data_IF_881486097485
#
_entry.id   IF_881486097485
#
_cell.length_a   1.000
_cell.length_b   1.000
_cell.length_c   1.000
_cell.angle_alpha   90.00
_cell.angle_beta   90.00
_cell.angle_gamma   90.00
#
_symmetry.space_group_name_H-M   'P 1'
#
loop_
_entity.id
_entity.type
_entity.pdbx_description
1 polymer ?
#
# COMPACT_ATOMS: atom_id res chain seq x y z
N UNK A 1 8.20 4.43 -19.77
CA UNK A 1 7.34 4.37 -20.90
C UNK A 1 7.25 4.78 -22.04
N UNK A 2 7.54 4.18 -23.15
CA UNK A 2 7.83 4.53 -25.02
C UNK A 2 6.81 5.66 -25.20
N UNK A 3 6.47 7.02 -24.51
CA UNK A 3 5.23 7.66 -24.33
C UNK A 3 3.97 7.76 -23.96
N UNK A 4 3.80 6.68 -22.85
CA UNK A 4 2.43 6.49 -22.30
C UNK A 4 3.33 6.67 -20.68
N UNK A 5 1.76 7.71 -20.31
CA UNK A 5 1.92 8.16 -18.98
C UNK A 5 0.59 7.76 -18.15
N UNK A 6 -0.77 7.07 -18.71
CA UNK A 6 -1.77 6.89 -18.24
C UNK A 6 -2.53 8.28 -18.36
N UNK A 7 -2.19 9.16 -19.37
CA UNK A 7 -3.35 9.44 -20.04
C UNK A 7 -4.38 9.22 -20.68
N UNK A 8 -5.58 9.63 -19.91
CA UNK A 8 -6.85 9.67 -20.76
C UNK A 8 -7.44 8.19 -19.37
N UNK A 9 -6.98 7.55 -18.58
CA UNK A 9 -6.82 6.86 -17.75
C UNK A 9 -7.32 7.31 -16.41
N UNK A 10 -8.49 6.78 -15.65
CA UNK A 10 -9.30 7.19 -14.40
C UNK A 10 -8.66 5.98 -13.50
N UNK A 11 -8.00 5.89 -12.65
CA UNK A 11 -7.46 5.24 -11.35
C UNK A 11 -8.34 5.88 -10.02
N UNK A 12 -9.41 4.78 -9.37
CA UNK A 12 -9.72 4.59 -8.20
C UNK A 12 -8.97 4.18 -7.23
N UNK A 13 -8.66 5.31 -5.76
CA UNK A 13 -7.81 4.80 -4.41
C UNK A 13 -9.13 4.50 -3.45
N UNK A 14 -9.17 3.55 -3.03
CA UNK A 14 -9.74 3.13 -1.96
C UNK A 14 -8.80 3.47 -0.37
N UNK A 15 -8.84 4.42 -0.09
CA UNK A 15 -7.64 4.32 1.42
C UNK A 15 -7.99 5.16 2.32
N UNK A 16 -6.67 5.92 3.20
CA UNK A 16 -7.61 6.41 4.55
C UNK A 16 -7.73 8.01 4.46
N UNK A 17 -7.39 8.86 3.27
CA UNK A 17 -7.75 9.87 3.38
C UNK A 17 -6.64 10.63 2.14
N UNK A 18 -6.99 12.27 1.33
CA UNK A 18 -6.35 12.38 0.38
C UNK A 18 -5.67 14.05 1.09
N UNK A 19 -4.67 14.26 1.66
CA UNK A 19 -4.07 15.13 1.73
C UNK A 19 -5.02 16.08 2.88
N UNK A 20 -5.43 17.35 2.72
CA UNK A 20 -6.12 17.80 3.44
C UNK A 20 -7.83 18.06 2.77
N UNK A 21 -7.84 17.13 2.37
CA UNK A 21 -9.31 16.63 1.92
C UNK A 21 -9.53 17.41 0.46
N UNK A 22 -9.19 18.10 0.37
CA UNK A 22 -9.60 18.69 -1.39
C UNK A 22 -8.60 18.44 -2.29
N UNK A 23 -7.67 18.11 -2.21
CA UNK A 23 -6.34 18.23 -3.27
C UNK A 23 -5.31 17.59 -2.35
N UNK A 24 -4.32 17.25 -3.23
CA UNK A 24 -2.79 17.52 -2.39
C UNK A 24 -1.74 18.06 -3.95
N UNK A 25 -0.45 18.21 -3.18
CA UNK A 25 0.35 19.04 -3.85
C UNK A 25 1.05 18.20 -5.16
N UNK A 26 1.14 16.78 -5.17
CA UNK A 26 1.58 15.75 -5.91
C UNK A 26 0.68 15.91 -6.96
N UNK A 27 -1.22 16.06 -6.67
CA UNK A 27 -1.87 15.59 -7.29
C UNK A 27 -3.07 16.99 -7.48
N UNK A 28 -2.59 17.38 -8.76
CA UNK A 28 -4.02 19.19 -9.21
C UNK A 28 -4.57 18.59 -8.71
N UNK A 29 -5.91 19.66 -8.85
CA UNK A 29 -7.12 19.78 -8.83
C UNK A 29 -7.63 19.30 -10.05
N UNK A 30 -7.02 19.29 -10.97
CA UNK A 30 -7.40 19.09 -12.22
C UNK A 30 -7.36 18.18 -12.91
N UNK A 31 -6.52 17.57 -11.94
CA UNK A 31 -6.47 15.94 -12.56
C UNK A 31 -7.08 14.95 -11.60
N UNK A 32 -8.12 15.51 -10.81
CA UNK A 32 -9.05 14.85 -9.51
C UNK A 32 -10.36 14.60 -10.18
N UNK A 33 -11.19 13.69 -10.51
CA UNK A 33 -12.50 13.45 -10.86
C UNK A 33 -13.51 13.51 -9.78
N UNK A 34 -12.82 13.48 -8.74
CA UNK A 34 -14.24 13.43 -7.46
C UNK A 34 -13.29 12.70 -6.13
N UNK A 35 -13.61 13.15 -5.37
CA UNK A 35 -13.30 12.96 -3.82
C UNK A 35 -14.37 12.33 -2.80
N UNK A 36 -14.63 11.02 -2.60
CA UNK A 36 -15.72 11.01 -2.02
C UNK A 36 -15.47 10.23 -0.39
N UNK A 37 -16.33 10.82 0.54
CA UNK A 37 -16.17 10.46 1.77
C UNK A 37 -17.09 9.54 2.01
N UNK A 38 -16.27 8.14 2.77
CA UNK A 38 -17.49 7.21 3.17
C UNK A 38 -17.54 7.13 4.47
N UNK A 39 -18.21 7.71 4.73
CA UNK A 39 -18.25 7.81 6.74
C UNK A 39 -18.53 6.17 6.94
N UNK A 40 -17.76 6.44 8.14
CA UNK A 40 -17.68 4.77 8.91
C UNK A 40 -19.34 4.21 9.33
N UNK A 41 -19.56 3.56 9.89
CA UNK A 41 -21.20 3.13 9.92
C UNK A 41 -20.62 1.86 11.29
N UNK A 42 -21.50 2.05 12.05
CA UNK A 42 -21.81 1.02 13.16
C UNK A 42 -21.68 -0.45 12.26
N UNK A 43 -20.73 -1.00 12.49
CA UNK A 43 -20.72 -2.88 11.59
C UNK A 43 -20.06 -3.40 12.79
N UNK A 44 -19.82 -4.85 11.98
CA UNK A 44 -19.34 -6.05 12.99
C UNK A 44 -18.08 -5.30 13.46
N UNK A 45 -16.91 -4.63 13.46
CA UNK A 45 -15.70 -4.03 14.16
C UNK A 45 -16.33 -3.40 15.26
N UNK A 46 -17.66 -2.32 15.11
CA UNK A 46 -18.21 -1.64 15.83
C UNK A 46 -18.91 -2.91 17.37
N UNK A 47 -19.57 -3.22 16.84
CA UNK A 47 -20.26 -4.66 17.96
C UNK A 47 -19.00 -5.49 18.33
N UNK A 48 -17.96 -6.11 17.92
CA UNK A 48 -16.66 -6.65 18.39
C UNK A 48 -16.60 -6.16 19.35
N UNK A 49 -15.68 -4.84 18.96
CA UNK A 49 -15.04 -3.75 19.49
C UNK A 49 -15.68 -3.15 20.91
N UNK A 50 -17.64 -2.79 20.44
CA UNK A 50 -17.95 -2.61 21.37
C UNK A 50 -17.56 -0.40 21.58
N UNK A 51 -17.83 -0.01 20.17
CA UNK A 51 -17.10 1.43 19.50
C UNK A 51 -17.80 2.48 20.05
N UNK A 52 -16.97 3.58 20.75
CA UNK A 52 -18.30 5.05 21.15
C UNK A 52 -18.47 5.54 20.25
N UNK A 53 -18.27 6.73 20.10
CA UNK A 53 -18.74 7.69 18.97
C UNK A 53 -17.83 7.95 17.70
N UNK A 54 -18.28 7.10 16.15
CA UNK A 54 -17.35 7.37 15.53
C UNK A 54 -17.69 9.29 15.07
N UNK A 55 -15.86 9.28 14.72
CA UNK A 55 -15.45 10.76 14.67
C UNK A 55 -15.26 11.22 13.02
N UNK A 56 -16.02 11.70 12.04
CA UNK A 56 -15.92 11.82 10.54
C UNK A 56 -15.03 13.36 10.51
N UNK A 57 -13.58 13.60 9.90
CA UNK A 57 -12.88 14.39 9.21
C UNK A 57 -12.93 14.46 7.75
N UNK A 58 -13.85 14.06 7.20
CA UNK A 58 -14.40 13.71 5.57
C UNK A 58 -13.18 13.39 4.99
N UNK A 59 -12.37 13.85 3.65
CA UNK A 59 -11.58 13.09 2.98
C UNK A 59 -10.24 13.63 3.63
N UNK A 60 -9.63 13.96 4.43
CA UNK A 60 -8.41 14.54 5.36
C UNK A 60 -7.98 13.52 5.61
N UNK A 61 -6.83 13.10 4.46
CA UNK A 61 -5.21 11.97 5.64
C UNK A 61 -5.10 12.74 7.24
N UNK A 62 -5.84 11.89 7.69
CA UNK A 62 -5.23 12.83 9.56
C UNK A 62 -4.18 12.12 10.29
N UNK A 63 -4.16 11.03 10.31
CA UNK A 63 -2.98 9.81 10.75
C UNK A 63 -1.77 9.14 10.29
N UNK A 64 -2.02 8.38 9.67
CA UNK A 64 -0.92 7.83 8.74
C UNK A 64 -0.65 8.56 7.56
N UNK A 65 -1.51 9.82 6.81
CA UNK A 65 -1.00 9.60 5.57
C UNK A 65 -1.39 8.58 4.77
N UNK A 66 -1.32 7.61 4.85
CA UNK A 66 -1.28 6.05 3.96
C UNK A 66 -1.75 6.37 2.19
N UNK A 67 -3.18 6.83 2.65
CA UNK A 67 -4.03 6.81 1.82
C UNK A 67 -3.19 8.33 0.84
N UNK A 68 -2.66 9.38 0.72
CA UNK A 68 -1.95 10.33 0.01
C UNK A 68 -0.67 9.70 -0.21
N UNK A 69 0.10 8.53 -0.14
CA UNK A 69 0.87 8.36 -0.19
C UNK A 69 0.78 6.84 -1.26
N UNK A 70 0.17 6.06 -1.11
CA UNK A 70 -0.84 5.26 -1.91
C UNK A 70 -1.38 5.94 -3.17
N UNK A 71 -1.65 7.23 -3.33
CA UNK A 71 -2.61 7.64 -4.44
C UNK A 71 -1.42 8.72 -5.38
N UNK A 72 -0.40 9.20 -4.22
CA UNK A 72 0.94 10.02 -5.07
C UNK A 72 1.59 8.44 -6.01
N UNK A 73 2.01 7.34 -5.02
CA UNK A 73 2.45 6.60 -5.67
C UNK A 73 2.14 5.85 -7.11
N UNK A 74 0.60 6.19 -7.64
CA UNK A 74 -0.24 5.90 -8.39
C UNK A 74 -0.06 6.86 -9.73
N UNK A 75 -0.10 8.20 -9.13
CA UNK A 75 -0.68 8.62 -10.11
C UNK A 75 0.07 10.71 -9.78
N UNK A 76 1.28 10.79 -8.66
CA UNK A 76 1.73 11.88 -8.07
C UNK A 76 2.63 12.22 -9.32
N UNK A 77 2.35 13.84 -10.16
CA UNK A 77 3.54 14.71 -10.81
C UNK A 77 5.07 14.86 -10.64
N UNK A 78 5.00 14.36 -9.33
CA UNK A 78 6.08 14.54 -8.77
C UNK A 78 6.78 16.16 -8.61
N UNK A 79 8.00 16.61 -7.97
CA UNK A 79 8.68 17.96 -8.11
C UNK A 79 8.91 18.29 -9.56
N UNK A 80 9.44 19.43 -9.56
CA UNK A 80 10.41 19.86 -10.87
C UNK A 80 11.39 18.55 -11.39
N UNK A 81 12.27 18.29 -10.18
CA UNK A 81 13.00 17.83 -10.47
C UNK A 81 12.57 15.71 -10.84
N UNK A 82 11.20 15.74 -10.59
CA UNK A 82 10.75 14.69 -11.07
C UNK A 82 10.93 13.43 -9.75
N UNK A 83 11.17 13.80 -8.81
CA UNK A 83 10.93 13.09 -7.28
C UNK A 83 9.47 13.32 -7.21
N UNK A 84 9.17 11.75 -6.67
CA UNK A 84 7.46 11.36 -5.80
C UNK A 84 6.60 11.60 -7.17
N UNK A 85 7.44 11.53 -8.53
CA UNK A 85 6.52 11.21 -9.23
C UNK A 85 6.03 9.85 -9.46
N UNK A 86 4.75 9.41 -9.41
CA UNK A 86 3.78 8.32 -9.83
C UNK A 86 4.04 7.75 -11.03
N UNK A 87 3.62 6.33 -11.35
CA UNK A 87 3.71 5.50 -12.23
C UNK A 87 2.98 6.01 -13.78
N UNK A 88 2.12 6.55 -13.43
CA UNK A 88 0.85 7.03 -14.93
C UNK A 88 0.47 8.92 -13.98
N UNK A 89 1.61 9.49 -13.65
CA UNK A 89 1.44 11.05 -14.11
C UNK A 89 0.65 11.81 -15.04
N UNK A 90 0.18 11.39 -15.78
CA UNK A 90 -1.10 11.42 -16.87
C UNK A 90 -2.21 10.71 -16.39
N UNK A 91 -2.67 10.03 -15.80
CA UNK A 91 -3.99 9.76 -15.38
C UNK A 91 -4.76 10.96 -14.24
N UNK A 92 -5.74 10.32 -14.41
CA UNK A 92 -6.67 11.04 -13.52
C UNK A 92 -6.90 10.28 -12.41
N UNK A 93 -7.73 10.73 -11.19
CA UNK A 93 -8.15 10.62 -9.80
C UNK A 93 -9.40 10.31 -9.61
N UNK A 94 -10.29 9.53 -9.17
CA UNK A 94 -11.17 9.08 -8.04
C UNK A 94 -10.21 8.57 -6.82
N UNK A 95 -10.59 9.35 -5.92
CA UNK A 95 -10.52 9.15 -4.01
C UNK A 95 -11.60 8.71 -3.52
N UNK A 96 -11.59 7.15 -3.08
CA UNK A 96 -12.58 7.04 -1.59
C UNK A 96 -11.80 6.92 -0.55
N UNK A 97 -12.42 7.86 0.88
CA UNK A 97 -11.67 8.26 2.09
C UNK A 97 -12.36 7.27 2.65
N UNK A 98 -11.67 6.29 3.85
CA UNK A 98 -12.48 5.38 4.18
C UNK A 98 -12.12 5.56 5.76
N UNK A 99 -11.32 5.69 5.92
CA UNK A 99 -10.44 6.03 7.61
C UNK A 99 -11.53 6.70 8.51
N UNK A 100 -11.77 6.48 9.69
CA UNK A 100 -12.41 7.55 10.93
C UNK A 100 -12.34 6.92 11.79
N UNK A 101 -12.20 8.34 12.75
CA UNK A 101 -11.80 7.94 14.18
C UNK A 101 -12.60 7.10 15.10
N UNK A 102 -12.36 6.10 15.89
CA UNK A 102 -13.00 5.91 16.84
C UNK A 102 -12.28 5.37 18.37
N UNK A 103 -13.57 5.55 19.29
CA UNK A 103 -13.01 4.81 20.69
C UNK A 103 -13.25 3.38 21.23
N UNK A 104 -12.34 2.55 21.80
CA UNK A 104 -12.69 1.29 21.96
C UNK A 104 -12.85 0.87 23.08
N UNK A 105 -14.35 0.85 23.22
CA UNK A 105 -14.34 0.56 24.58
C UNK A 105 -14.82 -1.06 25.49
N UNK A 106 -15.16 -1.68 24.38
CA UNK A 106 -14.82 -3.17 24.70
C UNK A 106 -13.25 -3.76 24.93
N UNK A 107 -13.56 -4.07 26.34
CA UNK A 107 -12.47 -4.98 26.81
C UNK A 107 -11.77 -6.28 26.29
N UNK A 108 -12.53 -6.59 25.03
CA UNK A 108 -12.78 -7.99 24.05
C UNK A 108 -11.40 -7.40 22.98
N UNK A 109 -11.59 -6.51 22.28
CA UNK A 109 -10.77 -5.90 21.65
C UNK A 109 -9.08 -5.38 22.06
N UNK A 110 -9.81 -4.69 23.38
CA UNK A 110 -8.18 -4.50 24.13
C UNK A 110 -7.58 -5.68 24.70
N UNK A 111 -7.90 -6.75 24.47
CA UNK A 111 -7.02 -8.61 24.85
C UNK A 111 -6.36 -8.27 23.25
N UNK A 112 -6.50 -8.27 22.21
CA UNK A 112 -6.19 -8.10 20.77
C UNK A 112 -5.28 -6.81 20.80
N UNK A 113 -4.85 -5.94 21.48
CA UNK A 113 -3.76 -4.92 21.31
C UNK A 113 -4.83 -3.77 20.39
N UNK A 114 -5.99 -3.90 20.41
CA UNK A 114 -7.20 -2.84 19.70
C UNK A 114 -7.29 -1.54 20.48
N UNK A 115 -7.03 -0.07 20.23
CA UNK A 115 -7.46 0.87 20.87
C UNK A 115 -7.64 2.04 20.39
N UNK A 116 -7.63 3.37 21.01
CA UNK A 116 -8.61 4.28 20.22
C UNK A 116 -7.69 4.45 19.34
N UNK A 117 -8.25 4.71 18.03
CA UNK A 117 -7.33 5.14 17.18
C UNK A 117 -8.26 5.12 15.93
N UNK A 118 -7.47 5.20 14.40
CA UNK A 118 -8.56 5.29 12.81
C UNK A 118 -7.76 4.15 12.70
N UNK A 119 -9.63 3.92 12.19
CA UNK A 119 -9.51 2.55 11.69
C UNK A 119 -10.13 3.28 9.92
N UNK A 120 -10.08 2.23 8.91
CA UNK A 120 -10.99 1.88 8.07
C UNK A 120 -12.77 1.25 8.16
N UNK A 121 -13.50 2.22 8.78
CA UNK A 121 -14.41 1.75 8.90
C UNK A 121 -15.37 2.46 8.26
N UNK A 122 -15.47 3.02 7.14
CA UNK A 122 -15.76 3.05 5.65
C UNK A 122 -15.97 2.42 4.73
N UNK A 123 -15.55 1.25 4.63
CA UNK A 123 -15.48 -0.12 3.98
C UNK A 123 -16.76 -0.45 4.15
N UNK A 124 -17.49 -0.75 3.34
CA UNK A 124 -19.21 -1.31 2.91
C UNK A 124 -19.02 -3.02 2.99
N UNK A 125 -19.62 -3.41 3.55
CA UNK A 125 -20.28 -4.82 3.78
C UNK A 125 -21.40 -4.99 3.05
N UNK A 126 -21.53 -5.91 1.70
CA UNK A 126 -20.52 -5.97 0.59
C UNK A 126 -19.72 -4.51 0.59
N UNK A 127 -18.35 -5.35 -0.31
CA UNK A 127 -17.65 -4.27 -1.11
C UNK A 127 -18.13 -3.74 -2.40
N UNK A 128 -19.24 -4.26 -3.12
CA UNK A 128 -19.85 -3.98 -4.40
C UNK A 128 -19.86 -2.46 -4.57
N UNK A 129 -20.48 -2.12 -3.47
CA UNK A 129 -21.21 -0.66 -3.78
C UNK A 129 -20.12 0.48 -3.49
N UNK A 130 -18.96 0.24 -3.03
CA UNK A 130 -17.48 0.79 -3.21
C UNK A 130 -16.82 0.88 -4.64
N UNK A 131 -16.83 -0.02 -5.12
CA UNK A 131 -16.32 -0.49 -6.72
C UNK A 131 -17.20 0.34 -7.43
N UNK A 132 -18.29 0.12 -7.38
CA UNK A 132 -19.77 0.84 -8.49
C UNK A 132 -19.91 2.02 -8.45
N UNK A 133 -19.47 2.83 -7.26
CA UNK A 133 -19.55 4.26 -7.44
C UNK A 133 -17.94 4.41 -8.01
N UNK A 134 -16.98 4.07 -8.12
CA UNK A 134 -15.78 4.15 -8.45
C UNK A 134 -15.98 4.20 -10.57
N UNK A 135 -16.76 3.25 -10.41
CA UNK A 135 -17.06 2.76 -11.69
C UNK A 135 -17.94 3.58 -12.27
N UNK A 136 -18.62 3.89 -11.99
CA UNK A 136 -19.76 5.24 -12.39
C UNK A 136 -18.80 6.23 -12.82
N UNK A 137 -18.07 6.84 -11.94
CA UNK A 137 -17.51 7.96 -11.89
C UNK A 137 -16.41 8.03 -13.76
N UNK A 138 -16.33 6.83 -13.83
CA UNK A 138 -15.30 6.39 -15.17
C UNK A 138 -13.89 6.00 -14.67
N UNK A 139 -13.98 5.39 -13.72
CA UNK A 139 -12.43 4.44 -12.92
C UNK A 139 -12.72 3.18 -13.25
N UNK A 140 -11.73 2.63 -14.17
CA UNK A 140 -11.57 0.70 -14.94
C UNK A 140 -10.34 0.92 -14.05
N UNK A 141 -9.45 0.97 -13.10
CA UNK A 141 -8.51 0.33 -12.57
C UNK A 141 -8.97 0.87 -10.89
N UNK A 142 -8.94 0.30 -9.89
CA UNK A 142 -9.53 0.72 -8.96
C UNK A 142 -7.88 0.03 -7.91
N UNK A 143 -7.41 0.67 -6.93
CA UNK A 143 -5.98 0.03 -6.40
C UNK A 143 -6.53 0.54 -5.00
N UNK A 144 -6.23 -0.70 -3.92
CA UNK A 144 -6.74 -0.89 -3.03
C UNK A 144 -5.55 -1.43 -2.00
N UNK A 145 -4.47 -0.87 -1.09
CA UNK A 145 -3.90 -0.83 -0.38
C UNK A 145 -4.41 -1.33 1.09
N UNK A 146 -5.68 -2.18 1.19
CA UNK A 146 -5.62 -2.67 2.17
C UNK A 146 -6.59 -3.90 2.37
N UNK A 147 -6.24 -5.00 3.59
CA UNK A 147 -6.94 -6.12 3.63
C UNK A 147 -7.21 -6.67 4.98
N UNK A 148 -7.36 -7.69 5.18
CA UNK A 148 -7.40 -8.68 6.41
C UNK A 148 -6.95 -9.91 6.13
N UNK A 149 -5.85 -9.75 7.64
CA UNK A 149 -4.55 -11.48 7.52
C UNK A 149 -5.88 -12.66 7.63
N UNK A 150 -5.93 -13.63 6.53
CA UNK A 150 -6.86 -14.40 6.74
C UNK A 150 -5.88 -15.82 6.42
N UNK A 151 -4.79 -15.71 6.01
CA UNK A 151 -4.12 -16.86 5.78
C UNK A 151 -4.36 -17.26 4.27
N UNK A 152 -4.75 -16.79 3.43
CA UNK A 152 -4.96 -17.72 2.83
C UNK A 152 -6.55 -17.95 2.30
N UNK A 153 -7.20 -17.69 3.06
CA UNK A 153 -8.29 -17.86 2.95
C UNK A 153 -9.38 -17.08 2.01
N UNK A 154 -10.45 -18.18 1.17
CA UNK A 154 -11.10 -17.24 0.37
C UNK A 154 -12.79 -16.83 1.27
N UNK A 155 -12.46 -15.50 1.44
CA UNK A 155 -13.63 -14.65 2.66
C UNK A 155 -14.76 -14.71 1.37
N UNK A 156 -15.81 -14.14 1.92
CA UNK A 156 -17.24 -13.45 1.85
C UNK A 156 -16.45 -11.99 0.82
N UNK A 157 -15.99 -11.63 1.04
CA UNK A 157 -14.84 -10.24 0.65
C UNK A 157 -14.84 -10.43 -0.74
N UNK A 158 -13.91 -11.76 -0.49
CA UNK A 158 -13.02 -12.09 -1.84
C UNK A 158 -14.21 -12.80 -2.84
N UNK A 159 -15.28 -13.03 -2.53
CA UNK A 159 -16.28 -13.76 -3.34
C UNK A 159 -16.81 -12.64 -4.01
N UNK A 160 -16.76 -11.30 -3.05
CA UNK A 160 -17.72 -10.26 -3.89
C UNK A 160 -17.23 -9.62 -4.87
N UNK A 161 -15.77 -9.26 -4.88
CA UNK A 161 -14.99 -8.97 -5.50
C UNK A 161 -14.80 -9.26 -6.74
N UNK A 162 -14.66 -10.97 -6.77
CA UNK A 162 -14.76 -11.41 -7.91
C UNK A 162 -16.01 -11.63 -8.80
N UNK A 163 -17.15 -11.46 -7.82
CA UNK A 163 -18.68 -10.88 -8.02
C UNK A 163 -18.66 -10.03 -9.44
N UNK A 164 -18.06 -8.67 -8.34
CA UNK A 164 -18.15 -7.81 -8.89
C UNK A 164 -17.40 -7.39 -10.64
N UNK A 165 -16.09 -7.89 -10.97
CA UNK A 165 -15.19 -8.00 -11.72
C UNK A 165 -16.04 -8.97 -12.84
N UNK A 166 -16.44 -10.00 -12.34
CA UNK A 166 -17.13 -10.79 -13.15
C UNK A 166 -18.06 -10.26 -14.21
N UNK A 167 -18.85 -9.02 -13.10
CA UNK A 167 -20.25 -8.42 -13.73
C UNK A 167 -19.29 -7.30 -14.90
N UNK A 168 -18.60 -6.92 -14.27
CA UNK A 168 -17.81 -5.87 -14.70
C UNK A 168 -16.61 -6.06 -15.73
N UNK A 169 -16.11 -6.81 -16.78
CA UNK A 169 -15.35 -7.22 -16.96
C UNK A 169 -13.94 -6.20 -17.52
N UNK A 170 -14.37 -5.15 -17.44
CA UNK A 170 -13.27 -4.14 -18.02
C UNK A 170 -13.22 -2.70 -16.80
N UNK A 171 -13.07 -3.10 -15.67
CA UNK A 171 -12.47 -2.88 -14.20
C UNK A 171 -11.62 -3.99 -13.82
N UNK A 172 -10.01 -3.79 -13.40
CA UNK A 172 -9.79 -4.17 -12.89
C UNK A 172 -9.26 -3.72 -11.18
N UNK A 173 -9.68 -4.65 -10.37
CA UNK A 173 -9.78 -4.40 -8.80
C UNK A 173 -7.93 -4.98 -8.69
N UNK A 174 -6.64 -4.17 -8.11
CA UNK A 174 -5.60 -4.58 -7.57
C UNK A 174 -5.69 -4.18 -5.95
N UNK A 175 -5.31 -5.38 -5.12
CA UNK A 175 -5.15 -5.39 -3.79
C UNK A 175 -3.34 -5.82 -3.37
N UNK A 176 -3.36 -5.08 -2.45
CA UNK A 176 -2.50 -5.70 -1.94
C UNK A 176 -2.18 -6.80 -1.49
N UNK A 177 -1.28 -8.04 -1.22
CA UNK A 177 -0.92 -9.36 -0.54
C UNK A 177 -0.91 -9.46 1.11
N UNK A 178 -0.75 -8.38 1.65
CA UNK A 178 -0.69 -8.26 3.24
C UNK A 178 0.76 -8.34 3.12
N UNK A 179 0.79 -7.68 5.03
CA UNK A 179 2.14 -7.77 5.28
C UNK A 179 2.16 -8.71 6.97
N UNK A 180 1.89 -9.89 6.32
CA UNK A 180 1.60 -10.83 7.86
C UNK A 180 2.96 -12.26 7.27
N UNK A 181 3.63 -11.50 6.49
CA UNK A 181 5.17 -12.66 6.15
C UNK A 181 5.89 -12.81 7.68
N UNK A 182 5.75 -14.08 7.71
CA UNK A 182 6.66 -14.45 9.26
C UNK A 182 7.83 -15.53 8.81
N UNK A 183 8.78 -15.44 9.74
CA UNK A 183 9.83 -16.62 9.53
C UNK A 183 9.66 -17.36 11.24
N UNK A 184 8.68 -18.14 11.32
CA UNK A 184 8.30 -18.96 12.57
C UNK A 184 7.85 -20.45 12.17
N UNK A 185 8.89 -20.59 12.44
CA UNK A 185 8.79 -22.78 12.32
C UNK A 185 8.38 -23.24 13.91
N UNK A 186 7.44 -24.20 13.25
CA UNK A 186 6.71 -24.97 14.69
C UNK A 186 7.71 -26.36 14.75
N UNK A 187 7.87 -26.86 16.01
CA UNK A 187 7.30 -26.50 16.95
C UNK A 187 7.88 -25.46 18.10
N UNK A 188 9.00 -25.18 17.52
CA UNK A 188 9.49 -24.23 18.53
C UNK A 188 10.02 -22.49 18.18
N UNK A 189 8.76 -22.20 17.46
CA UNK A 189 8.94 -20.81 16.80
C UNK A 189 10.26 -20.24 16.27
N UNK A 190 11.46 -20.69 15.66
CA UNK A 190 12.82 -20.73 15.33
C UNK A 190 12.27 -20.69 13.87
N UNK A 191 13.05 -19.16 14.03
CA UNK A 191 13.13 -18.83 12.20
C UNK A 191 14.33 -19.96 11.48
N UNK A 192 14.43 -20.14 9.74
CA UNK A 192 15.30 -20.89 9.46
C UNK A 192 15.71 -20.13 8.19
N UNK A 193 15.35 -18.54 8.30
CA UNK A 193 15.71 -17.49 7.47
C UNK A 193 14.92 -17.59 5.91
N UNK A 194 13.56 -18.61 5.67
CA UNK A 194 13.01 -18.31 5.05
C UNK A 194 11.51 -18.10 5.33
N UNK A 195 10.41 -17.12 4.36
CA UNK A 195 9.39 -16.50 5.01
C UNK A 195 8.60 -17.19 5.39
N UNK A 196 8.01 -17.94 5.97
CA UNK A 196 6.65 -18.92 5.76
C UNK A 196 6.16 -18.37 5.01
N UNK A 197 4.84 -20.06 4.27
CA UNK A 197 3.72 -20.10 3.16
C UNK A 197 2.66 -19.18 3.76
N UNK A 198 1.84 -19.59 3.26
CA UNK A 198 0.20 -19.19 3.53
C UNK A 198 -0.02 -17.67 4.73
N UNK A 199 0.64 -16.85 3.88
CA UNK A 199 0.24 -15.32 4.80
C UNK A 199 -0.82 -14.33 4.13
N UNK A 200 -1.19 -14.95 2.83
CA UNK A 200 -1.96 -13.73 1.81
C UNK A 200 -3.13 -13.36 2.62
N UNK A 201 -3.31 -11.82 2.49
CA UNK A 201 -4.40 -11.74 3.19
C UNK A 201 -5.73 -11.61 2.21
N UNK A 202 -6.90 -11.14 2.46
CA UNK A 202 -8.17 -11.11 2.25
C UNK A 202 -8.79 -9.55 1.78
N UNK A 203 -8.82 -9.13 0.87
CA UNK A 203 -9.65 -9.24 -0.77
C UNK A 203 -8.81 -9.90 -1.52
N UNK A 204 -7.41 -9.80 -1.17
CA UNK A 204 -6.23 -10.33 -2.39
C UNK A 204 -6.13 -11.97 -2.77
N UNK A 205 -6.82 -12.91 -1.92
CA UNK A 205 -7.40 -13.74 -2.03
C UNK A 205 -8.12 -14.43 -3.26
N UNK A 206 -9.02 -13.03 -3.71
CA UNK A 206 -10.15 -13.36 -5.03
C UNK A 206 -9.24 -13.62 -6.43
N UNK A 207 -10.01 -14.32 -7.12
CA UNK A 207 -9.55 -15.03 -8.43
C UNK A 207 -9.22 -13.91 -9.15
N UNK A 208 -9.70 -13.12 -9.63
CA UNK A 208 -10.50 -12.04 -10.85
C UNK A 208 -9.21 -10.92 -10.11
N UNK A 209 -8.71 -10.38 -8.94
CA UNK A 209 -8.31 -9.32 -8.63
C UNK A 209 -6.59 -9.44 -8.96
N UNK A 210 -6.17 -8.54 -9.36
CA UNK A 210 -4.46 -8.20 -9.47
C UNK A 210 -4.04 -8.16 -8.18
N UNK A 211 -3.41 -9.49 -7.61
CA UNK A 211 -2.85 -9.35 -6.27
C UNK A 211 -1.14 -9.00 -6.24
N UNK A 212 -0.87 -8.18 -5.48
CA UNK A 212 0.23 -7.34 -5.28
C UNK A 212 1.02 -7.90 -4.44
N UNK A 213 2.20 -8.85 -4.43
CA UNK A 213 3.35 -8.84 -3.23
C UNK A 213 4.21 -7.24 -3.21
N UNK A 214 5.45 -7.41 -2.52
CA UNK A 214 6.63 -6.64 -2.06
C UNK A 214 7.61 -6.84 -2.29
N UNK A 215 8.36 -6.50 -3.51
CA UNK A 215 10.05 -6.78 -3.55
C UNK A 215 10.50 -5.82 -2.60
N UNK A 216 11.26 -5.86 -2.31
CA UNK A 216 12.97 -4.27 -2.12
C UNK A 216 12.52 -3.74 -2.66
N UNK A 217 12.91 -2.18 -2.83
CA UNK A 217 13.83 -1.49 -3.30
C UNK A 217 15.38 -0.97 -3.51
N UNK A 218 15.55 -0.60 -4.18
CA UNK A 218 16.98 -0.24 -4.33
C UNK A 218 17.39 0.93 -5.00
N UNK A 219 18.18 2.28 -3.73
CA UNK A 219 18.37 3.29 -4.39
C UNK A 219 20.01 3.79 -4.56
N UNK A 220 20.39 4.52 -5.25
CA UNK A 220 21.48 5.17 -5.31
C UNK A 220 22.20 6.55 -4.57
N UNK A 221 20.72 7.18 -4.37
CA UNK A 221 20.63 8.09 -3.08
C UNK A 221 21.18 8.20 -1.95
N UNK A 222 21.25 6.52 -1.29
CA UNK A 222 21.01 6.66 0.18
C UNK A 222 20.19 7.16 0.83
N UNK A 223 18.97 7.25 0.23
CA UNK A 223 17.50 7.45 1.34
C UNK A 223 17.72 8.67 2.02
N UNK A 224 18.17 10.05 1.44
CA UNK A 224 18.18 11.48 1.94
C UNK A 224 16.72 11.61 2.88
N UNK A 225 17.63 12.38 3.95
CA UNK A 225 15.98 13.10 4.67
C UNK A 225 16.00 14.46 5.12
N UNK A 226 15.24 15.33 5.34
CA UNK A 226 15.41 16.90 5.66
C UNK A 226 16.21 16.90 6.64
N UNK A 227 17.93 17.34 6.26
CA UNK A 227 18.77 17.65 7.09
C UNK A 227 18.69 18.86 8.45
N UNK A 228 17.28 19.44 8.66
CA UNK A 228 16.46 20.61 8.83
C UNK A 228 16.05 19.94 10.52
N UNK A 229 16.04 19.07 10.34
CA UNK A 229 14.88 18.19 11.51
C UNK A 229 15.94 17.68 12.31
N UNK A 230 15.18 18.21 13.37
CA UNK A 230 16.33 17.86 14.88
C UNK A 230 14.93 17.24 15.93
N UNK A 231 14.03 17.25 15.53
CA UNK A 231 13.02 16.32 16.64
C UNK A 231 13.86 14.62 16.49
N UNK A 232 13.65 13.97 17.72
CA UNK A 232 13.89 12.55 17.84
C UNK A 232 12.65 11.81 17.43
N UNK A 233 12.25 11.27 16.87
CA UNK A 233 10.78 10.64 16.80
C UNK A 233 11.04 9.30 18.17
N UNK A 234 9.67 8.94 18.42
CA UNK A 234 9.11 8.07 19.23
C UNK A 234 10.12 6.86 19.38
N UNK A 235 10.72 6.18 20.64
CA UNK A 235 11.71 5.20 20.12
C UNK A 235 13.17 5.25 19.36
N UNK A 236 13.49 6.67 18.96
CA UNK A 236 14.78 7.08 18.82
C UNK A 236 15.64 7.24 19.31
N UNK A 237 17.02 7.66 18.75
CA UNK A 237 18.03 8.27 19.55
C UNK A 237 18.51 9.53 18.43
N UNK A 238 18.06 9.18 17.92
CA UNK A 238 18.53 10.54 16.71
C UNK A 238 18.16 11.08 15.79
N UNK A 239 18.11 12.41 15.39
CA UNK A 239 17.36 13.15 14.33
C UNK A 239 18.14 13.14 12.61
N UNK A 240 17.32 13.51 11.44
CA UNK A 240 18.25 13.42 10.31
C UNK A 240 19.07 14.49 10.50
N UNK A 241 18.89 15.47 11.05
CA UNK A 241 19.76 16.95 11.27
C UNK A 241 21.36 15.59 11.70
N UNK A 242 21.54 14.80 12.87
CA UNK A 242 22.58 14.54 13.38
C UNK A 242 23.17 13.26 12.35
N UNK A 243 21.95 12.86 11.71
CA UNK A 243 22.64 11.54 10.61
C UNK A 243 23.09 12.24 9.43
N UNK A 244 23.26 13.36 9.65
CA UNK A 244 23.67 14.20 7.81
C UNK A 244 23.04 14.11 7.16
N UNK A 245 21.58 13.84 6.89
CA UNK A 245 20.67 14.30 6.11
C UNK A 245 20.07 13.17 5.67
N UNK A 246 20.59 11.61 6.30
CA UNK A 246 20.47 10.38 5.62
C UNK A 246 19.92 9.99 6.77
N UNK A 247 19.24 9.10 5.87
CA UNK A 247 18.18 7.75 6.80
C UNK A 247 19.48 6.53 7.29
N UNK A 248 19.23 5.47 7.98
CA UNK A 248 19.73 4.54 8.54
C UNK A 248 18.74 3.26 8.39
N UNK A 249 19.33 2.52 7.08
CA UNK A 249 18.37 1.70 6.99
C UNK A 249 18.57 0.61 7.77
N UNK A 250 17.85 -0.03 8.39
CA UNK A 250 17.62 -1.25 8.85
C UNK A 250 17.74 -2.08 8.59
N UNK A 251 18.10 -3.75 9.56
CA UNK A 251 17.65 -4.86 8.58
C UNK A 251 16.76 -5.38 9.23
N UNK A 252 16.00 -6.59 8.37
CA UNK A 252 14.84 -7.14 8.99
C UNK A 252 14.65 -7.72 10.18
N UNK A 253 15.92 -7.86 10.88
CA UNK A 253 16.04 -7.81 12.58
C UNK A 253 15.35 -6.64 13.40
N UNK A 254 15.30 -5.85 12.51
CA UNK A 254 14.49 -4.71 13.53
C UNK A 254 12.86 -5.03 13.24
N UNK A 255 12.41 -5.79 12.34
CA UNK A 255 10.87 -6.13 12.06
C UNK A 255 10.59 -7.69 12.23
N UNK A 256 11.44 -8.12 13.29
CA UNK A 256 11.40 -9.92 13.89
C UNK A 256 11.65 -11.19 13.36
N UNK A 257 12.28 -10.70 12.04
CA UNK A 257 13.15 -11.25 11.34
C UNK A 257 14.63 -12.22 12.22
N UNK A 258 14.90 -12.97 12.68
CA UNK A 258 15.52 -12.87 13.46
C UNK A 258 16.74 -14.08 13.31
N UNK A 259 16.74 -15.09 12.13
CA UNK A 259 17.32 -15.94 11.55
C UNK A 259 17.90 -15.42 10.38
N UNK A 260 19.46 -15.50 9.68
CA UNK A 260 20.13 -15.35 9.06
C UNK A 260 19.66 -16.12 7.59
N UNK A 261 19.16 -15.67 6.11
CA UNK A 261 20.08 -14.15 6.01
C UNK A 261 18.66 -13.09 6.31
N UNK A 262 17.51 -13.28 6.50
CA UNK A 262 16.84 -12.18 6.89
C UNK A 262 17.11 -11.50 7.62
N UNK A 263 17.90 -11.53 8.86
CA UNK A 263 17.75 -11.01 10.34
C UNK A 263 18.76 -10.14 9.87
N UNK A 264 20.31 -10.19 8.46
CA UNK A 264 21.25 -9.67 8.42
C UNK A 264 21.20 -8.29 6.90
N UNK A 265 20.05 -8.99 6.48
CA UNK A 265 19.42 -8.56 5.23
C UNK A 265 19.21 -7.18 5.57
N UNK A 266 19.39 -6.47 4.42
CA UNK A 266 18.89 -4.76 4.71
C UNK A 266 18.04 -4.54 3.92
N UNK A 267 16.81 -3.78 4.24
CA UNK A 267 15.13 -3.75 4.12
C UNK A 267 15.23 -3.39 2.57
N UNK A 268 16.51 -2.55 1.81
CA UNK A 268 16.07 -1.80 0.78
C UNK A 268 17.53 -2.04 -0.14
N UNK A 269 18.42 -2.92 0.18
CA UNK A 269 19.87 -2.68 -0.63
C UNK A 269 19.82 -3.57 -2.40
N UNK A 270 18.62 -4.57 -2.40
CA UNK A 270 18.39 -5.08 -3.68
C UNK A 270 17.14 -5.54 -4.01
N UNK A 271 17.29 -5.37 -5.46
CA UNK A 271 15.73 -5.17 -5.83
C UNK A 271 15.25 -6.82 -6.38
N UNK A 272 16.27 -7.22 -6.33
CA UNK A 272 15.51 -9.09 -7.31
C UNK A 272 15.31 -9.37 -5.67
N UNK A 273 15.27 -9.19 -4.27
CA UNK A 273 14.60 -10.05 -2.93
C UNK A 273 13.16 -9.40 -2.96
N UNK A 274 12.47 -10.53 -2.45
CA UNK A 274 11.62 -10.57 -1.88
C UNK A 274 11.81 -8.98 -0.28
N UNK A 275 10.96 -8.31 -0.20
CA UNK A 275 10.36 -8.02 1.17
C UNK A 275 9.99 -9.14 2.12
N UNK A 276 10.78 -8.97 3.40
CA UNK A 276 10.57 -10.09 4.52
C UNK A 276 8.86 -9.70 4.87
N UNK A 277 8.43 -8.91 5.01
CA UNK A 277 6.73 -8.98 5.40
C UNK A 277 5.99 -9.51 4.48
N UNK A 278 6.31 -9.38 3.20
CA UNK A 278 5.60 -9.25 2.17
C UNK A 278 4.85 -10.90 2.25
N UNK A 279 3.49 -10.95 2.46
CA UNK A 279 2.79 -12.37 2.26
C UNK A 279 2.69 -13.14 1.06
N UNK A 280 2.87 -14.31 1.52
CA UNK A 280 3.64 -15.86 0.36
C UNK A 280 2.53 -16.69 0.31
N UNK A 281 1.79 -17.32 -0.65
CA UNK A 281 0.91 -18.20 -0.86
C UNK A 281 1.63 -19.39 -0.32
N UNK A 282 0.73 -20.14 -0.66
CA UNK A 282 -0.18 -20.54 -1.68
C UNK A 282 -1.34 -19.68 -0.93
N UNK A 283 -2.69 -19.70 -1.70
CA UNK A 283 -3.64 -19.68 -0.97
C UNK A 283 -4.33 -20.83 -0.09
N UNK A 284 -5.23 -21.04 0.56
CA UNK A 284 -5.93 -22.39 1.03
C UNK A 284 -6.39 -23.40 0.14
N UNK A 285 -6.88 -22.98 -0.86
CA UNK A 285 -7.34 -24.06 -2.29
C UNK A 285 -6.01 -24.35 -2.81
N UNK A 286 -5.16 -24.01 -3.20
CA UNK A 286 -3.48 -24.15 -3.54
C UNK A 286 -3.42 -23.29 -5.05
N UNK A 287 -3.95 -21.93 -4.84
CA UNK A 287 -3.69 -20.75 -6.27
C UNK A 287 -2.89 -20.30 -5.62
N UNK A 288 -1.70 -19.49 -6.70
CA UNK A 288 -0.67 -19.12 -6.54
C UNK A 288 -0.93 -17.52 -6.08
N UNK A 289 -0.55 -17.05 -5.42
CA UNK A 289 -0.65 -15.42 -4.99
C UNK A 289 0.65 -15.36 -3.93
N UNK A 290 1.27 -13.93 -4.81
CA UNK A 290 1.09 -13.05 -5.39
C UNK A 290 0.99 -13.66 -6.43
N UNK A 291 0.11 -12.35 -7.76
CA UNK A 291 -0.24 -12.64 -9.13
C UNK A 291 1.01 -11.81 -9.85
N UNK A 292 2.08 -11.11 -8.84
CA UNK A 292 3.14 -10.38 -8.99
C UNK A 292 4.04 -9.35 -8.33
N UNK A 293 4.95 -9.15 -7.94
CA UNK A 293 5.45 -8.19 -7.32
C UNK A 293 6.16 -6.89 -7.58
N UNK A 294 5.89 -6.18 -7.13
CA UNK A 294 7.12 -4.71 -6.84
C UNK A 294 7.51 -4.26 -5.85
N UNK A 295 8.54 -2.85 -6.13
CA UNK A 295 9.25 -2.44 -4.96
C UNK A 295 7.65 -1.96 -3.97
N UNK A 296 8.64 -2.40 -2.83
CA UNK A 296 7.10 -2.28 -1.52
C UNK A 296 8.51 -1.57 -0.05
N UNK A 297 9.59 -1.64 -0.75
CA UNK A 297 10.23 -1.24 1.01
C UNK A 297 10.54 0.33 0.79
N UNK A 298 10.66 1.55 1.48
CA UNK A 298 11.53 2.50 1.15
C UNK A 298 10.65 3.70 0.22
N UNK A 299 9.46 3.38 -0.30
CA UNK A 299 9.35 3.83 -1.73
C UNK A 299 9.05 5.40 -1.00
N UNK A 300 9.76 6.41 -1.74
CA UNK A 300 9.78 7.43 -1.49
C UNK A 300 7.98 8.28 -2.71
N UNK A 301 7.07 8.84 -1.65
CA UNK A 301 6.03 9.56 -2.60
C UNK A 301 5.65 10.54 -1.56
N UNK A 302 4.47 11.42 -2.17
CA UNK A 302 4.26 12.50 -1.80
C UNK A 302 3.11 12.22 -0.43
N UNK A 303 3.35 13.20 0.66
CA UNK A 303 2.78 12.58 1.82
C UNK A 303 1.47 13.99 2.38
N UNK A 304 0.68 13.64 3.40
CA UNK A 304 -0.55 14.03 3.82
C UNK A 304 0.47 15.92 4.72
N UNK A 305 -0.18 16.86 4.21
CA UNK A 305 0.15 17.86 4.65
C UNK A 305 -0.01 18.72 5.66
N UNK A 306 -0.47 17.53 6.68
CA UNK A 306 -1.42 17.82 8.06
C UNK A 306 -0.90 16.80 9.31
N UNK A 307 -0.43 17.82 10.04
CA UNK A 307 0.37 17.15 11.51
C UNK A 307 1.33 16.87 11.63
N UNK A 308 1.83 17.60 10.76
CA UNK A 308 3.89 17.29 10.70
C UNK A 308 4.80 17.65 11.78
N UNK A 309 5.27 16.48 12.28
CA UNK A 309 6.29 17.58 13.63
C UNK A 309 7.16 18.11 12.48
N UNK A 310 7.12 19.51 13.81
CA UNK A 310 8.64 20.56 12.82
C UNK A 310 7.87 21.38 11.53
N UNK A 311 7.42 20.75 10.39
CA UNK A 311 6.98 21.40 9.85
C UNK A 311 5.70 22.26 10.27
N UNK A 312 4.54 21.73 11.13
CA UNK A 312 4.07 22.66 11.20
C UNK A 312 4.10 23.50 12.59
N UNK A 313 3.48 24.44 12.86
CA UNK A 313 3.59 25.23 13.79
C UNK A 313 3.50 24.53 15.43
N UNK A 314 3.99 25.24 16.20
CA UNK A 314 4.07 24.68 17.31
C UNK A 314 2.92 24.70 17.98
N UNK A 315 2.08 23.24 18.19
CA UNK A 315 0.65 22.21 18.14
C UNK A 315 0.09 21.92 17.62
N UNK A 316 0.93 22.13 16.09
CA UNK A 316 0.42 21.48 15.34
C UNK A 316 -0.37 19.96 15.38
N UNK A 317 -0.32 19.32 16.26
CA UNK A 317 -0.42 17.90 16.20
C UNK A 317 -1.93 17.66 15.95
N UNK A 318 -2.49 16.42 15.79
CA UNK A 318 -4.10 16.05 15.09
C UNK A 318 -4.59 16.44 16.35
N UNK A 319 -5.95 17.06 16.59
CA UNK A 319 -6.63 17.62 17.57
C UNK A 319 -7.43 16.50 18.50
N UNK A 320 -8.01 15.79 17.15
CA UNK A 320 -8.48 14.51 17.78
C UNK A 320 -8.00 13.73 19.11
N UNK A 321 -6.73 13.03 18.58
CA UNK A 321 -5.29 12.01 19.49
C UNK A 321 -4.54 13.02 20.09
N UNK A 322 -3.83 14.32 19.54
CA UNK A 322 -2.70 15.02 20.30
C UNK A 322 -1.62 14.53 19.26
N UNK A 323 -1.87 13.54 18.38
CA UNK A 323 -0.15 12.75 17.99
C UNK A 323 -0.01 13.81 17.15
N UNK A 324 1.28 13.60 16.47
CA UNK A 324 1.51 14.00 14.93
C UNK A 324 1.59 13.22 14.44
N UNK A 325 1.27 13.02 12.79
CA UNK A 325 1.51 12.12 11.59
C UNK A 325 2.07 11.41 11.70
N UNK A 326 2.26 10.09 11.14
CA UNK A 326 3.55 8.79 11.57
C UNK A 326 4.61 9.81 10.24
N UNK A 327 5.87 9.29 10.87
CA UNK A 327 7.06 9.84 9.46
C UNK A 327 6.90 8.72 8.54
N UNK A 328 6.74 7.89 8.40
CA UNK A 328 6.72 6.43 7.97
C UNK A 328 8.15 6.04 8.13
N UNK A 329 9.02 5.34 6.83
CA UNK A 329 10.13 4.87 7.11
C UNK A 329 11.43 5.24 7.48
N UNK A 330 11.47 5.78 8.63
CA UNK A 330 12.67 6.86 9.05
C UNK A 330 12.31 8.35 9.03
N UNK A 331 12.97 8.93 8.88
CA UNK A 331 12.79 10.64 8.33
C UNK A 331 11.96 10.94 6.98
N UNK A 332 11.21 12.11 6.92
CA UNK A 332 10.93 12.55 5.38
C UNK A 332 12.10 12.84 4.62
N UNK A 333 11.96 12.99 3.54
CA UNK A 333 12.70 13.98 2.64
C UNK A 333 12.68 15.39 2.64
N UNK A 334 11.53 15.36 2.61
CA UNK A 334 11.07 17.25 3.08
C UNK A 334 9.87 17.22 3.55
N UNK A 335 8.90 18.18 3.36
CA UNK A 335 7.51 18.60 4.10
C UNK A 335 6.30 17.77 2.95
N UNK A 336 6.86 17.59 1.51
CA UNK A 336 6.12 17.03 0.34
C UNK A 336 5.93 15.49 0.69
N UNK A 337 6.80 14.98 0.73
CA UNK A 337 7.76 13.78 0.28
C UNK A 337 8.24 12.83 1.73
N UNK A 338 7.96 11.47 1.50
CA UNK A 338 8.39 10.55 3.10
C UNK A 338 8.29 9.20 1.98
N UNK A 339 9.27 8.50 2.74
CA UNK A 339 9.20 6.91 2.50
C UNK A 339 8.27 6.02 3.74
N UNK A 340 8.01 5.12 2.90
CA UNK A 340 6.67 4.15 3.80
C UNK A 340 7.38 2.80 3.13
N UNK A 341 6.72 1.80 3.55
CA UNK A 341 6.91 0.52 3.83
C UNK A 341 6.00 -0.36 3.62
N UNK A 342 5.67 -1.28 2.49
CA UNK A 342 4.49 -2.15 2.83
C UNK A 342 3.87 -2.90 1.20
N UNK A 343 3.14 -4.00 1.05
CA UNK A 343 2.21 -4.38 0.45
C UNK A 343 1.61 -3.18 -0.23
N UNK A 344 1.16 -2.46 0.58
CA UNK A 344 0.43 -1.41 0.53
C UNK A 344 1.86 -0.05 -0.23
N UNK A 345 2.67 -0.25 -0.63
CA UNK A 345 3.28 0.35 -1.76
C UNK A 345 3.90 0.10 -3.11
N UNK A 346 3.82 -1.46 -2.76
CA UNK A 346 3.52 -1.84 -4.26
C UNK A 346 2.21 -1.78 -4.81
N UNK A 347 1.20 -2.09 -4.33
CA UNK A 347 0.37 -1.93 -4.92
C UNK A 347 -0.10 -0.76 -5.66
N UNK A 348 0.01 0.27 -5.53
CA UNK A 348 -0.31 1.54 -6.08
C UNK A 348 0.80 1.64 -7.80
N UNK A 349 2.09 1.39 -7.47
CA UNK A 349 3.07 1.39 -8.82
C UNK A 349 2.52 0.27 -9.43
N UNK A 350 1.80 -0.84 -9.01
CA UNK A 350 1.51 -1.52 -10.37
C UNK A 350 0.12 -1.48 -10.70
N UNK A 351 -1.07 -0.49 -9.94
CA UNK A 351 -1.89 0.08 -10.07
C UNK A 351 -1.87 1.09 -11.39
N UNK A 352 -0.91 1.90 -11.28
CA UNK A 352 -0.42 3.04 -12.11
C UNK A 352 0.52 2.59 -13.63
N UNK A 353 1.17 1.14 -13.26
CA UNK A 353 1.39 0.46 -14.50
C UNK A 353 0.36 -0.42 -15.50
N UNK A 354 -0.53 -0.93 -14.68
CA UNK A 354 -1.71 -1.22 -14.96
C UNK A 354 -2.54 0.22 -15.88
N UNK A 355 -2.55 1.30 -15.52
CA UNK A 355 -3.03 2.92 -15.93
C UNK A 355 -2.35 2.62 -17.52
N UNK A 356 -1.13 2.23 -17.61
CA UNK A 356 -0.34 2.42 -18.45
C UNK A 356 -0.54 1.51 -19.71
N UNK A 357 -0.70 0.25 -19.38
CA UNK A 357 -1.21 -0.76 -20.03
C UNK A 357 -2.47 -0.45 -20.97
N UNK A 358 -3.22 -0.18 -19.98
CA UNK A 358 -5.20 0.38 -20.68
C UNK A 358 -4.68 1.00 -22.03
N UNK A 359 -3.76 2.45 -21.48
CA UNK A 359 -3.78 3.14 -22.33
C UNK A 359 -3.08 3.18 -23.53
N UNK A 360 -1.95 2.06 -23.28
CA UNK A 360 -1.19 1.73 -24.57
C UNK A 360 -2.55 0.84 -25.40
N UNK A 361 -3.09 0.01 -25.08
CA UNK A 361 -4.41 -0.82 -25.20
C UNK A 361 -5.21 0.09 -26.49
N UNK A 362 -5.34 1.25 -25.79
CA UNK A 362 -6.53 2.34 -26.40
C UNK A 362 -6.19 3.06 -27.52
N UNK A 363 -4.71 3.31 -27.25
CA UNK A 363 -4.13 4.07 -28.16
C UNK A 363 -3.73 3.27 -29.34
N UNK A 364 -3.01 1.79 -29.39
CA UNK A 364 -2.27 1.68 -29.92
C UNK A 364 -3.46 0.50 -31.01
N UNK A 365 -4.08 -0.02 -30.46
CA UNK A 365 -4.88 -1.09 -30.88
C UNK A 365 -6.30 -0.79 -31.06
N UNK A 366 -7.03 0.84 -30.59
CA UNK A 366 -8.42 1.35 -30.76
C UNK A 366 -9.08 0.89 -29.80
N UNK A 367 -8.68 -0.41 -28.68
CA UNK A 367 -9.14 -1.52 -27.90
C UNK A 367 -9.33 -0.79 -26.91
N UNK A 368 -10.60 -1.09 -25.72
CA UNK A 368 -10.79 -0.96 -24.53
C UNK A 368 -10.25 -2.32 -23.73
N UNK A 369 -9.17 -2.37 -23.05
CA UNK A 369 -8.96 -4.00 -22.38
C UNK A 369 -9.20 -4.38 -21.23
N UNK A 370 -10.16 -5.22 -21.13
CA UNK A 370 -10.59 -5.79 -20.16
C UNK A 370 -9.81 -5.89 -18.81
N UNK A 371 -10.21 -5.97 -18.03
CA UNK A 371 -9.52 -6.42 -16.56
C UNK A 371 -8.41 -7.58 -16.76
N UNK A 372 -9.35 -9.00 -17.25
CA UNK A 372 -8.09 -10.02 -17.37
C UNK A 372 -7.25 -9.63 -18.02
N UNK A 373 -7.40 -8.53 -19.82
CA UNK A 373 -6.21 -8.45 -20.81
C UNK A 373 -5.25 -7.75 -20.02
N UNK A 374 -5.48 -6.56 -19.20
CA UNK A 374 -4.42 -5.64 -18.60
C UNK A 374 -3.84 -6.72 -17.08
N UNK A 375 -4.53 -7.44 -16.67
CA UNK A 375 -3.66 -8.81 -15.96
C UNK A 375 -2.94 -9.42 -16.28
N UNK A 376 -3.28 -10.26 -17.91
CA UNK A 376 -2.39 -11.19 -18.16
C UNK A 376 -1.42 -10.60 -18.77
N UNK A 377 -1.44 -9.36 -18.95
CA UNK A 377 0.17 -8.58 -20.04
C UNK A 377 0.87 -7.79 -19.10
N UNK A 378 0.36 -7.92 -17.64
CA UNK A 378 1.13 -7.60 -16.77
C UNK A 378 1.77 -8.79 -15.94
N UNK A 379 1.73 -9.85 -15.94
CA UNK A 379 2.12 -10.79 -15.72
C UNK A 379 2.91 -11.42 -16.59
N UNK A 380 2.65 -11.82 -18.03
CA UNK A 380 3.63 -12.19 -18.71
C UNK A 380 4.63 -11.28 -19.22
N UNK A 381 4.93 -10.13 -18.70
CA UNK A 381 5.67 -9.05 -18.94
C UNK A 381 6.50 -9.06 -17.75
N UNK A 382 6.54 -9.66 -16.44
CA UNK A 382 6.53 -9.86 -15.11
C UNK A 382 8.53 -9.99 -15.39
N UNK A 383 9.31 -9.90 -14.68
CA UNK A 383 10.24 -10.45 -15.02
C UNK A 383 10.57 -11.67 -13.76
N UNK A 384 11.33 -12.53 -13.83
CA UNK A 384 11.80 -13.57 -12.58
C UNK A 384 12.71 -13.03 -11.57
N UNK A 385 12.37 -12.25 -10.17
CA UNK A 385 13.33 -12.26 -9.41
C UNK A 385 14.33 -13.48 -9.42
N UNK A 386 15.94 -12.89 -8.92
CA UNK A 386 17.21 -13.53 -8.48
C UNK A 386 17.34 -14.24 -7.18
N UNK A 387 16.43 -13.71 -6.16
CA UNK A 387 16.27 -14.01 -4.80
C UNK A 387 14.80 -14.09 -4.07
N UNK A 388 13.93 -14.61 -4.92
CA UNK A 388 12.74 -14.75 -4.22
C UNK A 388 12.56 -15.31 -2.97
N UNK A 389 13.23 -16.62 -2.37
CA UNK A 389 13.20 -16.37 -1.28
C UNK A 389 13.45 -15.90 -0.51
N UNK A 390 14.75 -15.07 -0.48
CA UNK A 390 15.52 -14.22 0.50
C UNK A 390 16.86 -14.66 0.75
N UNK A 391 17.51 -15.77 0.47
CA UNK A 391 18.19 -16.87 0.87
C UNK A 391 19.35 -16.14 0.49
N UNK A 392 19.77 -15.35 0.22
CA UNK A 392 21.29 -13.93 0.23
C UNK A 392 21.71 -14.42 -0.52
N UNK A 393 21.11 -15.57 -2.20
CA UNK A 393 22.27 -15.42 -3.60
C UNK A 393 21.35 -14.99 -4.39
N UNK A 394 21.72 -14.53 -5.44
CA UNK A 394 20.93 -14.11 -6.59
C UNK A 394 20.84 -15.20 -7.65
N UNK A 395 20.02 -16.36 -7.46
CA UNK A 395 19.75 -17.48 -8.20
C UNK A 395 18.27 -17.79 -8.07
N UNK A 396 17.44 -18.07 -9.58
CA UNK A 396 16.18 -18.69 -9.52
C UNK A 396 16.00 -19.85 -8.79
N UNK A 397 15.95 -20.52 -7.35
CA UNK A 397 15.61 -21.42 -6.86
C UNK A 397 14.02 -22.02 -6.82
N UNK A 398 13.27 -21.00 -6.90
CA UNK A 398 11.90 -21.54 -8.12
C UNK A 398 11.12 -21.05 -9.05
N UNK A 399 11.13 -22.05 -9.63
CA UNK A 399 10.13 -21.75 -11.20
C UNK A 399 9.46 -21.20 -10.91
N UNK A 400 9.01 -19.88 -11.49
CA UNK A 400 8.03 -18.92 -12.19
C UNK A 400 6.72 -19.45 -12.49
N UNK A 401 5.56 -19.55 -12.67
CA UNK A 401 5.06 -18.82 -11.27
C UNK A 401 5.58 -19.79 -10.15
N UNK A 402 5.51 -18.45 -9.18
CA UNK A 402 5.65 -19.47 -7.63
C UNK A 402 5.12 -18.64 -6.59
N UNK A 403 4.95 -19.68 -5.20
CA UNK A 403 4.20 -18.79 -3.82
C UNK A 403 5.03 -17.64 -3.02
N UNK A 404 5.57 -16.90 -3.93
CA UNK A 404 6.54 -16.00 -3.38
C UNK A 404 6.54 -14.53 -3.92
N UNK A 405 6.89 -14.65 -5.50
CA UNK A 405 6.56 -13.79 -6.45
C UNK A 405 5.34 -13.16 -7.63
N UNK A 406 5.03 -14.68 -7.52
CA UNK A 406 3.65 -14.90 -8.45
C UNK A 406 4.50 -15.68 -9.44
#
# INVERSE_FOLDING_TARGET
ANGFDGTGQIVAVADTGLGNGSSHAGIVAGRIVAIHDWPGQAGAFALLCNTGTITHDGSRDVDSGHGTHVANSVLGSGNGSGIGRGIAPGAQLVFQSTEDYTTVIGAFCGLFGITNGYYLLGLPDPLGPLFQQAYNDGARIHSNSWGAGVAGEYTTNSRDVDAFMWDNEDILLVFAAGNDGEDVNLPNNAGDGEVDPDSIGAPGTAKNVLTVGASEAQRTDNYPCDSSLTYIPSGGSSSCNSQEGLNNIPTWAAFGFTTPPLSTDILADNSQQMAGFSSRGPTDDGRIKPDVVAPGSWILSGYSDLYQQQYDEPGGANPQNGAYQYDGYGFPYDDEYKYMGGTSMATPLVSGAAAVVRQYYANVFGTDASAALVKATLINSANDLLDENNDGANDNDYPIPNNHEG
#
